data_IF_498811770006
#
_entry.id   IF_498811770006
#
_cell.length_a   1.000
_cell.length_b   1.000
_cell.length_c   1.000
_cell.angle_alpha   90.00
_cell.angle_beta   90.00
_cell.angle_gamma   90.00
#
_symmetry.space_group_name_H-M   'P 1'
#
loop_
_entity.id
_entity.type
_entity.pdbx_description
1 polymer ?
#
# COMPACT_ATOMS: atom_id res chain seq x y z
N UNK A 1 -8.77 16.18 5.87
CA UNK A 1 -10.39 16.37 6.46
C UNK A 1 -10.66 16.13 7.62
N UNK A 2 -9.99 16.99 8.52
CA UNK A 2 -10.51 16.09 10.28
C UNK A 2 -12.03 16.22 10.11
N UNK A 3 -12.75 16.18 11.24
CA UNK A 3 -14.08 16.58 11.94
C UNK A 3 -13.74 18.43 11.92
N UNK A 4 -15.08 18.35 11.12
CA UNK A 4 -15.37 20.04 11.26
C UNK A 4 -15.61 20.35 12.18
N UNK A 5 -15.03 21.71 12.77
CA UNK A 5 -15.37 21.77 13.90
C UNK A 5 -16.71 23.37 14.91
N UNK A 6 -17.21 23.71 13.14
CA UNK A 6 -17.80 24.58 12.83
C UNK A 6 -19.10 24.59 12.30
N UNK A 7 -19.44 22.89 11.71
CA UNK A 7 -20.47 22.50 10.94
C UNK A 7 -20.70 21.15 11.43
N UNK A 8 -21.83 20.78 11.19
CA UNK A 8 -23.23 19.89 11.28
C UNK A 8 -22.84 18.67 10.58
N UNK A 9 -22.31 18.72 9.52
CA UNK A 9 -21.49 17.60 8.49
C UNK A 9 -20.13 17.65 8.07
N UNK A 10 -19.77 16.45 7.56
CA UNK A 10 -18.50 15.74 7.53
C UNK A 10 -17.99 16.37 6.42
N UNK A 11 -16.45 17.00 5.98
CA UNK A 11 -16.10 17.07 4.59
C UNK A 11 -15.69 15.98 3.84
N UNK A 12 -16.69 15.55 2.80
CA UNK A 12 -16.36 14.83 1.88
C UNK A 12 -14.99 14.93 0.91
N UNK A 13 -14.40 14.17 0.78
CA UNK A 13 -12.98 13.89 -0.07
C UNK A 13 -13.23 12.25 -0.29
N UNK A 14 -12.96 12.49 -1.54
CA UNK A 14 -13.31 11.17 -2.39
C UNK A 14 -12.39 11.38 -3.17
N UNK A 15 -11.46 10.03 -3.07
CA UNK A 15 -10.29 9.84 -3.70
C UNK A 15 -11.10 8.61 -4.30
N UNK A 16 -11.07 9.39 -5.78
CA UNK A 16 -11.02 8.48 -7.24
C UNK A 16 -10.16 7.87 -7.46
N UNK A 17 -10.04 6.34 -7.91
CA UNK A 17 -8.61 6.09 -8.72
C UNK A 17 -9.77 5.62 -10.22
N UNK A 18 -9.50 5.98 -11.54
CA UNK A 18 -9.71 6.30 -12.74
C UNK A 18 -9.35 4.54 -13.10
N UNK A 19 -9.81 3.93 -14.39
CA UNK A 19 -9.45 3.20 -14.59
C UNK A 19 -8.06 3.58 -15.59
N UNK A 20 -6.95 2.44 -15.43
CA UNK A 20 -5.47 2.78 -15.49
C UNK A 20 -4.74 3.98 -14.48
N UNK A 21 -5.24 3.93 -13.56
CA UNK A 21 -4.86 5.13 -12.26
C UNK A 21 -4.35 4.07 -11.20
N UNK A 22 -3.54 4.27 -10.24
CA UNK A 22 -3.07 3.50 -9.44
C UNK A 22 -3.27 4.56 -8.17
N UNK A 23 -3.63 3.91 -7.05
CA UNK A 23 -3.52 4.63 -5.30
C UNK A 23 -2.31 3.80 -4.97
N UNK A 24 -1.49 4.66 -3.70
CA UNK A 24 -1.14 4.17 -3.47
C UNK A 24 -1.12 4.77 -1.77
N UNK A 25 -1.02 4.39 -0.43
CA UNK A 25 -1.14 4.52 0.97
C UNK A 25 0.11 4.27 1.46
N UNK A 26 0.77 4.71 2.40
CA UNK A 26 1.47 4.52 3.85
C UNK A 26 0.57 4.72 4.80
N UNK A 27 1.48 5.07 6.23
CA UNK A 27 1.32 5.29 7.30
C UNK A 27 0.40 6.71 7.33
N UNK A 28 1.13 7.90 6.66
CA UNK A 28 0.82 9.06 7.11
C UNK A 28 -0.62 9.45 6.23
N UNK A 29 -1.23 10.31 6.29
CA UNK A 29 -2.40 10.74 6.33
C UNK A 29 -1.73 11.65 5.32
N UNK A 30 -3.26 11.31 3.66
CA UNK A 30 -2.37 11.68 2.56
C UNK A 30 -3.74 12.95 2.13
N UNK A 31 -4.80 12.83 3.19
CA UNK A 31 -5.92 13.76 3.01
C UNK A 31 -6.49 14.56 4.26
N UNK A 32 -5.67 14.74 5.04
CA UNK A 32 -6.08 15.18 6.37
C UNK A 32 -4.71 15.98 7.15
N UNK A 33 -5.13 17.33 7.21
CA UNK A 33 -4.05 18.45 7.47
C UNK A 33 -4.52 18.82 8.97
N UNK A 34 -4.19 17.54 9.98
CA UNK A 34 -3.89 17.18 10.75
C UNK A 34 -2.77 16.59 11.51
N UNK A 35 -2.39 17.48 12.71
CA UNK A 35 -0.98 16.59 13.36
C UNK A 35 -0.93 15.61 13.50
N UNK A 36 -0.02 15.57 13.61
CA UNK A 36 0.76 13.77 12.89
C UNK A 36 1.91 13.49 13.75
N UNK A 37 1.81 12.15 14.69
CA UNK A 37 3.20 11.94 15.02
C UNK A 37 4.17 12.26 14.11
N UNK A 38 5.00 12.95 14.90
CA UNK A 38 6.64 13.06 14.49
C UNK A 38 7.66 11.81 15.03
N UNK A 39 8.60 10.90 13.52
CA UNK A 39 9.32 9.94 14.26
C UNK A 39 9.70 9.11 13.42
N UNK A 40 10.39 8.23 13.02
CA UNK A 40 10.56 7.13 12.86
C UNK A 40 9.43 6.23 11.80
N UNK A 41 8.33 6.22 12.28
CA UNK A 41 7.63 5.86 11.54
C UNK A 41 6.75 6.53 10.53
N UNK A 42 6.43 7.88 11.12
CA UNK A 42 6.51 8.88 9.97
C UNK A 42 7.69 8.76 8.81
N UNK A 43 8.57 9.22 8.99
CA UNK A 43 9.99 9.29 8.15
C UNK A 43 9.52 7.87 7.06
N UNK A 44 9.29 6.98 7.87
CA UNK A 44 8.85 5.51 6.92
C UNK A 44 8.05 5.46 5.94
N UNK A 45 7.16 6.16 6.50
CA UNK A 45 6.15 6.45 5.84
C UNK A 45 5.98 7.14 4.33
N UNK A 46 6.63 8.53 4.93
CA UNK A 46 7.10 9.28 3.35
C UNK A 46 8.00 8.87 2.57
N UNK A 47 9.12 8.10 2.70
CA UNK A 47 10.41 7.49 2.43
C UNK A 47 9.26 5.99 1.28
N UNK A 48 8.60 5.12 2.28
CA UNK A 48 7.67 3.90 1.21
C UNK A 48 7.48 4.79 -0.01
N UNK A 49 6.38 5.62 0.93
CA UNK A 49 5.77 6.02 -0.36
C UNK A 49 5.62 7.17 -1.59
N UNK A 50 7.34 7.58 -1.93
CA UNK A 50 7.90 7.89 -2.27
C UNK A 50 8.14 7.23 -3.28
N UNK A 51 9.17 6.02 -3.13
CA UNK A 51 9.44 4.73 -3.35
C UNK A 51 8.45 4.22 -4.45
N UNK A 52 7.43 4.20 -3.89
CA UNK A 52 6.38 3.66 -4.72
C UNK A 52 5.93 4.55 -5.71
N UNK A 53 6.18 6.01 -5.81
CA UNK A 53 5.16 7.01 -6.32
C UNK A 53 6.00 7.42 -7.73
N UNK A 54 7.53 6.86 -7.51
CA UNK A 54 8.81 6.89 -8.47
C UNK A 54 8.36 5.42 -9.37
N UNK A 55 7.80 4.36 -9.11
CA UNK A 55 7.55 3.60 -10.58
C UNK A 55 6.68 3.90 -11.47
N UNK A 56 6.89 3.15 -12.50
CA UNK A 56 6.16 3.61 -13.63
C UNK A 56 4.75 3.11 -13.07
N UNK A 57 3.26 3.09 -13.51
CA UNK A 57 2.03 2.66 -13.17
C UNK A 57 1.94 0.95 -13.53
N UNK A 58 1.69 0.34 -12.63
CA UNK A 58 1.88 -1.09 -12.87
C UNK A 58 0.51 -1.23 -13.43
N UNK A 59 0.58 -2.34 -14.48
CA UNK A 59 0.16 -2.55 -15.43
C UNK A 59 -0.41 -4.04 -14.96
N UNK A 60 0.62 -4.64 -14.58
CA UNK A 60 -0.04 -6.21 -14.43
C UNK A 60 0.49 -6.75 -12.79
N UNK A 61 0.27 -8.22 -12.56
CA UNK A 61 0.29 -8.42 -10.94
C UNK A 61 1.82 -8.49 -10.99
N UNK A 62 2.33 -9.19 -11.95
CA UNK A 62 4.25 -8.64 -11.54
C UNK A 62 4.87 -7.28 -11.65
N UNK A 63 4.20 -6.32 -11.71
CA UNK A 63 4.65 -4.59 -11.38
C UNK A 63 4.22 -4.46 -10.50
N UNK A 64 3.05 -5.09 -9.19
CA UNK A 64 2.35 -4.86 -7.72
C UNK A 64 3.62 -5.73 -7.17
N UNK A 65 3.99 -6.78 -7.42
CA UNK A 65 4.66 -7.72 -6.68
C UNK A 65 6.28 -6.96 -6.55
N UNK A 66 6.78 -6.51 -8.13
CA UNK A 66 8.32 -5.68 -7.74
C UNK A 66 7.92 -4.64 -6.92
N UNK A 67 6.81 -3.75 -7.12
CA UNK A 67 6.73 -2.82 -5.86
C UNK A 67 6.53 -3.26 -4.60
N UNK A 68 5.97 -3.99 -4.09
CA UNK A 68 5.79 -4.52 -3.13
C UNK A 68 6.95 -5.39 -2.49
N UNK A 69 7.82 -5.54 -2.94
CA UNK A 69 9.16 -6.27 -2.57
C UNK A 69 10.32 -5.40 -2.96
N UNK A 70 10.02 -3.78 -3.15
CA UNK A 70 11.19 -3.06 -2.99
C UNK A 70 12.21 -3.15 -1.92
N UNK A 71 13.08 -3.07 -2.44
CA UNK A 71 14.19 -2.73 -1.30
C UNK A 71 15.67 -1.63 -1.49
N UNK A 72 15.38 -0.75 -2.69
CA UNK A 72 15.96 0.43 -2.75
C UNK A 72 16.14 1.56 -2.15
N UNK A 73 15.00 2.00 -0.97
CA UNK A 73 15.80 2.87 -0.25
C UNK A 73 16.96 1.97 0.87
N UNK A 74 17.51 2.85 1.38
CA UNK A 74 18.74 2.65 1.94
C UNK A 74 17.96 2.81 3.39
N UNK A 75 17.36 3.48 3.98
CA UNK A 75 16.92 3.52 5.57
C UNK A 75 15.36 3.30 5.19
N UNK A 76 14.41 3.08 4.71
CA UNK A 76 12.94 2.59 4.73
C UNK A 76 12.64 2.19 3.98
N UNK A 77 12.37 0.56 3.52
CA UNK A 77 12.57 -0.22 2.15
C UNK A 77 10.96 -0.42 2.34
N UNK A 78 10.40 -0.87 1.07
CA UNK A 78 9.04 -0.91 0.91
C UNK A 78 9.08 -2.62 1.09
N UNK A 79 9.69 -3.29 1.80
CA UNK A 79 9.73 -4.78 2.24
C UNK A 79 11.24 -4.30 3.08
N UNK A 80 10.23 -4.70 4.27
CA UNK A 80 10.81 -4.17 5.57
C UNK A 80 11.61 -5.82 5.93
N UNK A 81 13.28 -6.06 6.67
CA UNK A 81 13.67 -7.36 6.98
C UNK A 81 14.53 -6.53 8.41
N UNK A 82 14.46 -5.87 8.69
CA UNK A 82 15.84 -5.18 9.54
C UNK A 82 14.85 -4.77 10.93
N UNK A 83 14.93 -3.73 11.29
CA UNK A 83 14.29 -3.45 12.75
C UNK A 83 12.93 -3.60 12.66
N UNK A 84 12.14 -3.10 11.67
CA UNK A 84 10.84 -3.37 11.06
C UNK A 84 10.59 -4.65 10.45
N UNK A 85 9.87 -5.44 10.55
CA UNK A 85 10.01 -7.15 9.62
C UNK A 85 8.24 -7.23 9.00
N UNK A 86 8.43 -6.91 7.59
CA UNK A 86 6.93 -6.95 6.75
C UNK A 86 6.94 -8.71 6.81
N UNK A 87 5.43 -8.96 8.12
CA UNK A 87 5.53 -10.12 7.88
C UNK A 87 4.63 -11.01 6.96
N UNK A 88 4.02 -10.25 6.33
CA UNK A 88 3.18 -10.69 4.85
C UNK A 88 3.30 -9.90 3.99
N UNK A 89 2.90 -10.26 2.69
CA UNK A 89 2.25 -9.34 1.46
C UNK A 89 0.87 -10.45 1.01
N UNK A 90 -0.22 -9.81 0.75
CA UNK A 90 -1.38 -9.87 -0.04
C UNK A 90 -1.34 -9.06 -1.05
N UNK A 91 -1.62 -10.05 -1.87
CA UNK A 91 -2.67 -9.72 -3.34
C UNK A 91 -3.46 -9.96 -3.95
N UNK A 92 -4.68 -9.10 -3.84
CA UNK A 92 -5.95 -9.46 -4.18
C UNK A 92 -5.95 -9.23 -5.94
N UNK A 93 -6.38 -10.33 -6.41
CA UNK A 93 -6.32 -10.33 -7.82
C UNK A 93 -7.93 -10.56 -8.34
N UNK A 94 -8.44 -9.20 -8.90
CA UNK A 94 -9.81 -9.08 -9.20
C UNK A 94 -9.98 -9.83 -10.52
N UNK A 95 -9.05 -9.91 -11.29
CA UNK A 95 -9.47 -10.64 -12.67
C UNK A 95 -9.49 -12.31 -12.59
N UNK A 96 -8.27 -12.90 -11.73
CA UNK A 96 -8.49 -14.04 -11.33
C UNK A 96 -9.66 -14.46 -10.15
N UNK A 97 -9.59 -13.79 -9.21
CA UNK A 97 -10.95 -13.71 -8.56
C UNK A 97 -9.63 -14.62 -7.39
N UNK A 98 -8.72 -14.08 -6.86
CA UNK A 98 -7.80 -14.95 -6.44
C UNK A 98 -7.17 -13.84 -5.36
N UNK A 99 -6.86 -14.26 -4.09
CA UNK A 99 -6.06 -13.81 -2.92
C UNK A 99 -4.70 -14.65 -2.85
N UNK A 100 -3.69 -14.11 -2.82
CA UNK A 100 -2.27 -14.47 -3.08
C UNK A 100 -1.20 -14.18 -1.83
N UNK A 101 -1.11 -14.98 -0.81
CA UNK A 101 -0.26 -14.68 0.59
C UNK A 101 1.00 -14.94 0.59
N UNK A 102 1.78 -14.12 0.84
CA UNK A 102 3.08 -14.89 0.77
C UNK A 102 3.55 -13.52 2.22
N UNK A 103 4.51 -15.11 2.75
CA UNK A 103 5.46 -14.48 4.22
C UNK A 103 6.84 -13.91 4.15
N UNK A 104 7.23 -14.18 2.62
CA UNK A 104 8.56 -13.41 2.27
C UNK A 104 8.53 -12.94 1.21
N UNK A 105 9.51 -12.14 0.75
CA UNK A 105 9.48 -11.44 -0.82
C UNK A 105 9.16 -12.23 -2.11
N UNK A 106 7.98 -11.51 -2.44
CA UNK A 106 6.76 -12.19 -3.59
C UNK A 106 7.28 -12.13 -4.84
N UNK A 107 8.31 -11.30 -4.93
CA UNK A 107 9.22 -11.47 -6.03
C UNK A 107 10.25 -12.30 -6.61
N UNK A 108 11.07 -13.43 -5.10
CA UNK A 108 11.61 -14.20 -4.82
C UNK A 108 10.87 -15.65 -5.05
N UNK A 109 9.90 -15.59 -4.26
CA UNK A 109 9.19 -16.80 -3.68
C UNK A 109 7.91 -17.19 -4.28
N UNK A 110 7.08 -18.25 -4.46
CA UNK A 110 5.81 -18.60 -4.54
C UNK A 110 5.10 -18.40 -3.82
N UNK A 111 3.00 -17.90 -3.57
CA UNK A 111 2.58 -17.27 -2.54
C UNK A 111 2.87 -18.52 -2.01
N UNK A 112 2.46 -18.75 -0.55
CA UNK A 112 1.86 -19.94 0.51
C UNK A 112 0.75 -20.34 -0.10
N UNK A 113 -0.13 -19.10 0.12
CA UNK A 113 -1.63 -19.94 -0.34
C UNK A 113 -2.14 -19.34 -0.93
N UNK A 114 -3.45 -19.43 -2.36
CA UNK A 114 -4.07 -18.85 -3.34
C UNK A 114 -5.57 -19.29 -2.31
N UNK A 115 -6.10 -18.21 -2.26
CA UNK A 115 -7.35 -18.27 -1.73
C UNK A 115 -8.10 -17.69 -2.97
N UNK A 116 -9.31 -18.87 -3.53
CA UNK A 116 -10.43 -18.33 -4.51
C UNK A 116 -11.15 -17.07 -3.78
N UNK A 117 -11.43 -15.91 -4.38
CA UNK A 117 -12.32 -14.89 -4.03
C UNK A 117 -13.83 -15.55 -4.16
N UNK A 118 -14.97 -15.94 -3.01
CA UNK A 118 -15.90 -16.41 -3.30
C UNK A 118 -16.99 -15.13 -3.12
N UNK A 119 -17.73 -14.35 -4.11
CA UNK A 119 -18.40 -13.56 -4.02
C UNK A 119 -19.97 -14.55 -3.84
N UNK A 120 -20.44 -14.22 -2.65
CA UNK A 120 -21.65 -14.58 -2.21
C UNK A 120 -22.99 -13.86 -3.26
N UNK A 121 -23.61 -14.14 -4.17
CA UNK A 121 -24.94 -13.26 -4.76
C UNK A 121 -25.99 -13.01 -3.89
#
# INVERSE_FOLDING_TARGET
>A
MGPVVADDMSQLNVAVASPGENLMHCNRYLRLAIPEETGPMRDSSDARLRVLNEYPKALKKSDVIKMLSDQTDSRYTVFQETNIQTIAVGIFDCREKTWSIYSDKANQNEPLIVLPLVFKR
#
